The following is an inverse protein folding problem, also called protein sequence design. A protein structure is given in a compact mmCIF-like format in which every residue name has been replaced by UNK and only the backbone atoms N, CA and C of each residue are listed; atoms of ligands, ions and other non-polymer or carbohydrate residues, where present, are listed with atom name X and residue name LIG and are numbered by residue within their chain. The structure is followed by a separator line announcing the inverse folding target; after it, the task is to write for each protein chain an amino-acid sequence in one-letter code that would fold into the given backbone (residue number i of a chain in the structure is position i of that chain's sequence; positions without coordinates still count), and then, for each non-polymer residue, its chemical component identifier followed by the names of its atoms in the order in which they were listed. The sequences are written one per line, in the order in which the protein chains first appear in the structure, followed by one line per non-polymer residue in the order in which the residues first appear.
data_IF_910825929108
#
_entry.id   IF_910825929108
#
_cell.length_a   1.000
_cell.length_b   1.000
_cell.length_c   1.000
_cell.angle_alpha   90.00
_cell.angle_beta   90.00
_cell.angle_gamma   90.00
#
_symmetry.space_group_name_H-M   'P 1'
#
loop_
_entity.id
_entity.type
_entity.pdbx_description
1 polymer ?
#
# COMPACT_ATOMS: atom_id res chain seq x y z
N UNK A 1 -0.03 -0.88 14.50
CA UNK A 1 -1.34 -0.20 15.06
C UNK A 1 -1.02 0.74 16.34
N UNK A 2 -0.47 0.55 17.11
CA UNK A 2 -0.11 1.97 18.58
C UNK A 2 0.13 2.74 18.15
N UNK A 3 1.00 3.27 16.83
CA UNK A 3 1.21 4.21 16.38
C UNK A 3 0.04 5.02 15.33
N UNK A 4 -0.86 4.27 15.24
CA UNK A 4 -1.84 4.81 14.00
C UNK A 4 -3.48 4.39 14.70
N UNK A 5 -4.33 4.16 14.62
CA UNK A 5 -5.83 4.21 14.82
C UNK A 5 -5.54 3.16 15.77
N UNK A 6 -4.91 2.31 16.16
CA UNK A 6 -4.88 1.25 17.69
C UNK A 6 -5.38 0.20 17.02
N UNK A 7 -6.27 0.00 15.97
CA UNK A 7 -6.78 -1.31 15.31
C UNK A 7 -5.79 -2.73 14.33
N UNK A 8 -6.09 -3.47 14.98
CA UNK A 8 -5.34 -4.28 14.61
C UNK A 8 -6.28 -5.98 14.49
N UNK A 9 -6.51 -6.27 12.97
CA UNK A 9 -7.47 -7.13 12.19
C UNK A 9 -5.81 -8.44 11.78
N UNK A 10 -6.05 -9.47 12.54
CA UNK A 10 -4.95 -10.62 12.13
C UNK A 10 -6.05 -11.37 10.94
N UNK A 11 -5.55 -11.57 10.17
CA UNK A 11 -5.88 -12.63 9.07
C UNK A 11 -5.65 -14.18 9.01
N UNK A 12 -6.01 -14.85 8.63
CA UNK A 12 -5.95 -16.34 8.77
C UNK A 12 -6.82 -16.97 8.27
N UNK A 13 -6.34 -18.54 7.84
CA UNK A 13 -7.90 -19.52 7.55
C UNK A 13 -7.70 -20.95 8.77
N UNK A 14 -7.88 -20.17 9.97
CA UNK A 14 -8.01 -21.20 11.07
C UNK A 14 -9.26 -22.07 11.02
N UNK A 15 -9.95 -22.08 10.38
CA UNK A 15 -11.46 -23.20 10.12
C UNK A 15 -11.19 -23.95 9.39
N UNK A 16 -9.63 -24.34 8.51
CA UNK A 16 -9.17 -24.94 7.31
C UNK A 16 -7.88 -25.38 7.91
N UNK A 17 -6.80 -24.71 8.04
CA UNK A 17 -5.64 -25.27 8.35
C UNK A 17 -5.17 -24.80 10.00
N UNK A 18 -4.53 -26.00 10.35
CA UNK A 18 -3.75 -25.80 11.73
C UNK A 18 -2.69 -25.21 11.99
N UNK A 19 -2.11 -24.78 10.99
CA UNK A 19 -1.32 -23.50 10.76
C UNK A 19 -1.98 -21.99 11.32
N UNK A 20 -2.68 -21.85 11.23
CA UNK A 20 -3.65 -20.50 10.65
C UNK A 20 -4.22 -20.34 12.07
N UNK A 21 -4.57 -22.05 13.15
CA UNK A 21 -4.97 -21.92 14.42
C UNK A 21 -4.01 -21.87 15.40
N UNK A 22 -2.27 -22.13 15.11
CA UNK A 22 -1.79 -21.75 15.42
C UNK A 22 -0.88 -20.09 15.78
N UNK A 23 -1.04 -19.83 14.20
CA UNK A 23 -1.18 -18.31 14.52
C UNK A 23 -1.90 -17.67 14.79
N UNK A 24 -3.13 -17.94 14.96
CA UNK A 24 -4.50 -16.61 15.87
C UNK A 24 -3.68 -17.37 17.41
N UNK A 25 -3.47 -18.28 17.58
CA UNK A 25 -3.42 -18.67 19.18
C UNK A 25 -1.99 -17.98 19.59
N UNK A 26 -1.23 -17.64 19.16
CA UNK A 26 0.30 -17.01 18.96
C UNK A 26 0.03 -15.36 19.01
N UNK A 27 -1.16 -14.83 18.21
CA UNK A 27 -1.32 -13.67 17.87
C UNK A 27 -2.34 -12.88 19.16
N UNK A 28 -3.17 -14.13 19.11
CA UNK A 28 -4.26 -13.52 20.32
C UNK A 28 -3.48 -13.55 22.28
N UNK A 29 -2.77 -14.43 21.99
CA UNK A 29 -1.54 -14.25 23.54
C UNK A 29 -0.59 -12.78 23.06
N UNK A 30 -0.08 -12.70 22.38
CA UNK A 30 0.84 -11.34 22.39
C UNK A 30 -0.14 -10.46 22.43
N UNK A 31 -1.43 -10.47 21.91
CA UNK A 31 -2.42 -8.53 22.39
C UNK A 31 -2.25 -8.48 23.80
N UNK A 32 -2.20 -9.58 24.49
CA UNK A 32 -2.02 -8.85 26.28
C UNK A 32 -0.91 -7.96 26.21
N UNK A 33 -0.16 -8.41 26.06
CA UNK A 33 1.45 -6.81 26.23
C UNK A 33 0.89 -5.49 25.43
N UNK A 34 -0.08 -5.52 24.30
CA UNK A 34 -0.54 -4.51 23.84
C UNK A 34 -2.09 -3.91 23.83
N UNK A 35 -2.32 -3.44 25.29
CA UNK A 35 -3.26 -3.44 26.03
C UNK A 35 -4.18 -2.25 24.81
N UNK A 36 -4.08 -1.51 24.53
CA UNK A 36 -4.48 -0.14 23.61
C UNK A 36 -4.38 -1.13 22.18
N UNK A 37 -4.32 -1.91 21.93
CA UNK A 37 -4.81 -2.60 20.79
C UNK A 37 -5.38 -3.37 20.63
N UNK A 38 -6.91 -2.65 19.84
CA UNK A 38 -7.97 -3.14 19.75
C UNK A 38 -7.81 -4.57 18.74
N UNK A 39 -7.32 -5.65 18.58
CA UNK A 39 -7.18 -7.23 18.18
C UNK A 39 -8.82 -7.45 17.53
N UNK A 40 -8.87 -7.79 16.39
CA UNK A 40 -10.15 -8.80 16.00
C UNK A 40 -8.78 -9.83 14.57
N UNK A 41 -10.29 -10.95 14.58
CA UNK A 41 -9.22 -11.82 13.64
C UNK A 41 -10.18 -11.82 12.68
N UNK A 42 -10.11 -12.35 11.25
CA UNK A 42 -10.86 -12.78 10.27
C UNK A 42 -9.93 -13.65 9.23
N UNK A 43 -11.22 -14.41 8.90
CA UNK A 43 -10.60 -15.66 7.56
C UNK A 43 -10.43 -14.80 6.43
N UNK A 44 -9.35 -15.36 5.43
CA UNK A 44 -9.00 -14.42 4.60
C UNK A 44 -10.35 -14.63 3.57
N UNK A 45 -10.41 -15.26 3.23
CA UNK A 45 -11.99 -15.07 2.35
C UNK A 45 -12.96 -13.97 2.85
N UNK A 46 -13.12 -13.68 4.12
CA UNK A 46 -14.13 -12.76 4.31
C UNK A 46 -13.12 -11.66 3.99
N UNK A 47 -12.23 -11.43 4.66
CA UNK A 47 -11.02 -10.44 4.85
C UNK A 47 -10.98 -9.85 2.84
N UNK A 48 -10.87 -10.98 2.05
CA UNK A 48 -10.69 -10.10 0.66
C UNK A 48 -11.92 -9.61 0.14
N UNK A 49 -13.46 -10.02 0.78
CA UNK A 49 -14.35 -9.31 0.31
C UNK A 49 -15.10 -8.06 1.23
N UNK A 50 -14.15 -7.90 2.51
CA UNK A 50 -14.81 -7.08 3.23
C UNK A 50 -13.75 -5.77 2.72
N UNK A 51 -12.34 -6.07 2.10
CA UNK A 51 -11.71 -5.29 1.21
C UNK A 51 -12.16 -4.15 0.47
N UNK A 52 -13.03 -5.03 -0.39
CA UNK A 52 -13.90 -4.99 -1.41
C UNK A 52 -14.76 -3.77 -1.46
N UNK A 53 -15.85 -4.23 -0.17
CA UNK A 53 -16.87 -3.52 0.54
C UNK A 53 -16.86 -2.63 1.28
N UNK A 54 -16.17 -2.73 2.25
CA UNK A 54 -16.00 -1.51 3.15
C UNK A 54 -14.09 -1.48 3.70
N UNK A 55 -13.31 -1.22 2.69
CA UNK A 55 -12.02 -1.57 3.16
C UNK A 55 -11.63 0.12 4.33
N UNK A 56 -12.60 0.68 4.53
CA UNK A 56 -12.44 1.91 5.68
C UNK A 56 -12.18 1.10 7.00
N UNK A 57 -12.82 0.05 7.45
CA UNK A 57 -12.74 -0.49 8.53
C UNK A 57 -11.20 -0.93 8.72
N UNK A 58 -10.49 -1.13 8.26
CA UNK A 58 -9.37 -1.96 8.39
C UNK A 58 -8.53 -0.46 8.63
N UNK A 59 -7.37 -0.83 9.93
CA UNK A 59 -6.66 0.32 10.36
C UNK A 59 -5.27 -0.58 9.52
N UNK A 60 -5.10 -1.51 10.41
CA UNK A 60 -3.66 -2.10 10.14
C UNK A 60 -4.15 -3.82 10.09
N UNK A 61 -3.60 -4.74 9.02
CA UNK A 61 -3.90 -5.83 8.87
C UNK A 61 -2.52 -6.91 9.16
N UNK A 62 -2.48 -7.87 9.65
CA UNK A 62 -1.72 -8.52 10.06
C UNK A 62 -1.85 -10.01 9.23
N UNK A 63 -1.03 -10.67 8.53
CA UNK A 63 -1.38 -12.14 7.96
C UNK A 63 0.33 -12.56 7.46
N UNK A 64 -0.19 -14.02 7.08
CA UNK A 64 1.08 -14.67 6.67
C UNK A 64 1.15 -14.10 5.29
N UNK A 65 2.67 -14.72 5.00
CA UNK A 65 3.07 -14.29 3.37
C UNK A 65 1.99 -14.40 2.75
N UNK A 66 1.68 -15.86 2.56
CA UNK A 66 0.85 -16.34 1.18
C UNK A 66 -0.92 -15.67 1.17
N UNK A 67 -1.66 -15.18 2.16
CA UNK A 67 -2.59 -14.55 2.68
C UNK A 67 -2.52 -12.90 2.29
N UNK A 68 -1.49 -12.19 2.98
CA UNK A 68 -0.93 -11.27 2.68
C UNK A 68 -0.15 -10.87 1.15
N UNK A 69 -0.08 -11.71 0.87
CA UNK A 69 0.20 -11.06 -0.92
C UNK A 69 -0.54 -11.14 -1.68
N UNK A 70 -1.96 -12.09 -1.60
CA UNK A 70 -3.54 -12.17 -2.30
C UNK A 70 -4.05 -11.04 -1.81
N UNK A 71 -4.03 -10.61 0.03
CA UNK A 71 -5.40 -9.81 0.54
C UNK A 71 -4.27 -8.85 -0.53
N UNK A 72 -3.25 -7.74 -0.38
CA UNK A 72 -2.11 -6.77 -0.85
C UNK A 72 -2.16 -6.19 -3.02
N UNK A 73 -2.75 -7.08 -3.27
CA UNK A 73 -2.72 -7.01 -4.37
C UNK A 73 -4.64 -6.67 -5.04
N UNK A 74 -5.54 -7.51 -3.84
CA UNK A 74 -7.15 -7.25 -3.80
C UNK A 74 -7.29 -5.92 -3.90
N UNK A 75 -6.32 -5.41 -2.44
CA UNK A 75 -6.35 -3.97 -1.70
C UNK A 75 -5.38 -2.57 -2.98
N UNK A 76 -4.67 -3.56 -4.11
CA UNK A 76 -4.31 -2.33 -4.53
C UNK A 76 -5.43 -1.92 -5.49
N UNK A 77 -6.35 -2.45 -5.98
CA UNK A 77 -6.98 -2.57 -7.00
C UNK A 77 -8.03 -1.22 -6.29
N UNK A 78 -8.08 -1.21 -4.57
CA UNK A 78 -9.11 0.12 -4.75
C UNK A 78 -8.24 1.58 -4.74
N UNK A 79 -7.10 1.82 -5.17
CA UNK A 79 -6.67 2.75 -5.94
C UNK A 79 -6.61 3.07 -7.39
N UNK A 80 -7.51 2.16 -7.93
CA UNK A 80 -7.69 2.01 -9.49
C UNK A 80 -6.48 1.33 -10.03
N UNK A 81 -5.28 0.79 -9.71
CA UNK A 81 -4.11 0.40 -10.00
C UNK A 81 -3.73 -0.02 -9.26
N UNK A 82 -2.38 -1.09 -9.70
CA UNK A 82 -1.24 -1.41 -8.91
C UNK A 82 -0.17 -0.54 -9.14
N UNK A 83 -0.48 0.11 -9.80
CA UNK A 83 0.77 1.06 -10.06
C UNK A 83 1.38 2.03 -9.70
N UNK A 84 0.00 2.41 -8.41
CA UNK A 84 -0.34 3.79 -7.43
C UNK A 84 0.01 2.82 -6.16
N UNK A 85 0.44 1.85 -5.86
CA UNK A 85 0.93 0.91 -5.00
C UNK A 85 2.40 1.05 -4.42
N UNK A 86 2.72 1.64 -3.43
CA UNK A 86 4.07 1.71 -2.79
C UNK A 86 4.49 0.24 -1.77
N UNK A 87 5.52 0.13 -1.52
CA UNK A 87 5.71 -1.29 -0.46
C UNK A 87 7.08 -0.34 0.40
N UNK A 88 6.90 -1.00 1.28
CA UNK A 88 8.27 -0.83 1.96
C UNK A 88 8.75 -2.37 2.73
N UNK A 89 10.00 -2.90 3.13
CA UNK A 89 10.48 -3.97 4.03
C UNK A 89 11.45 -2.93 4.85
N UNK A 90 10.70 -3.04 6.07
CA UNK A 90 11.87 -2.35 7.19
C UNK A 90 11.92 -3.36 8.25
N UNK A 91 13.76 -3.09 8.72
CA UNK A 91 14.10 -3.76 10.14
C UNK A 91 13.28 -3.17 11.26
N UNK A 92 13.88 -3.55 12.33
CA UNK A 92 13.94 -2.81 13.52
C UNK A 92 14.49 -1.15 14.12
N UNK A 93 15.95 -1.64 12.89
CA UNK A 93 16.90 -0.36 12.87
C UNK A 93 16.51 0.71 11.72
N UNK A 94 15.35 0.71 11.21
CA UNK A 94 14.50 1.55 10.03
C UNK A 94 14.96 1.64 8.48
N UNK A 95 15.85 0.08 8.65
CA UNK A 95 16.79 0.52 7.00
C UNK A 95 15.76 -0.52 6.32
N UNK A 96 15.29 -0.05 5.26
CA UNK A 96 14.57 -0.54 4.71
C UNK A 96 14.87 -0.45 2.87
N UNK A 97 14.19 -1.29 2.44
CA UNK A 97 13.96 -1.95 0.89
C UNK A 97 12.80 -1.36 0.48
N UNK A 98 12.45 -0.38 -0.47
CA UNK A 98 11.53 0.63 -1.29
C UNK A 98 11.11 0.10 -2.23
N UNK A 99 10.26 -0.26 -2.62
CA UNK A 99 9.71 -0.61 -4.24
C UNK A 99 7.96 -0.92 -4.45
N UNK A 100 7.57 -0.49 -5.82
CA UNK A 100 6.30 -0.89 -6.45
C UNK A 100 5.45 -2.39 -5.54
N UNK A 101 4.98 -2.07 -5.61
CA UNK A 101 3.83 -3.63 -5.49
C UNK A 101 4.12 -4.63 -6.40
N UNK A 102 4.14 -3.66 -7.77
CA UNK A 102 3.86 -4.26 -8.91
C UNK A 102 5.25 -5.12 -9.59
N UNK A 103 4.97 -6.34 -10.29
CA UNK A 103 6.47 -6.76 -10.97
C UNK A 103 6.93 -5.99 -12.09
N UNK A 104 7.60 -6.63 -13.04
CA UNK A 104 8.58 -5.63 -14.15
C UNK A 104 7.41 -5.54 -15.67
N UNK A 105 6.70 -6.14 -15.42
CA UNK A 105 5.58 -5.72 -16.60
C UNK A 105 6.05 -5.41 -17.67
N UNK A 106 7.05 -6.87 -18.41
CA UNK A 106 7.75 -6.68 -19.63
C UNK A 106 6.67 -6.31 -20.79
N UNK A 107 5.78 -6.80 -20.89
CA UNK A 107 4.41 -6.98 -22.53
C UNK A 107 4.21 -5.35 -22.16
N UNK A 108 4.88 -4.40 -21.66
CA UNK A 108 4.80 -2.42 -21.93
C UNK A 108 5.96 -1.79 -21.78
N UNK A 109 7.45 -2.79 -21.66
CA UNK A 109 8.87 -2.51 -21.47
C UNK A 109 9.10 -1.67 -23.16
N UNK A 110 9.56 -0.32 -22.85
CA UNK A 110 9.84 0.70 -23.41
C UNK A 110 8.24 1.12 -24.69
N UNK A 111 7.23 0.52 -24.07
CA UNK A 111 5.93 1.67 -24.89
C UNK A 111 5.77 3.24 -24.16
N UNK A 112 6.58 3.54 -22.90
CA UNK A 112 5.95 4.82 -22.18
C UNK A 112 4.99 4.79 -22.18
N UNK A 113 4.13 3.95 -21.19
CA UNK A 113 2.87 3.86 -20.38
C UNK A 113 2.69 3.72 -19.17
N UNK A 114 3.87 2.95 -18.62
CA UNK A 114 3.86 2.13 -17.33
C UNK A 114 3.33 3.74 -16.47
N UNK A 115 2.70 3.37 -15.27
CA UNK A 115 2.55 4.26 -14.59
C UNK A 115 3.72 4.29 -13.50
N UNK A 116 4.46 5.20 -13.14
CA UNK A 116 5.55 5.80 -12.43
C UNK A 116 5.42 6.21 -10.70
N UNK A 117 4.06 6.58 -10.46
CA UNK A 117 3.88 6.42 -9.12
C UNK A 117 3.80 6.23 -8.19
N UNK A 118 3.65 4.43 -8.17
CA UNK A 118 4.24 3.64 -7.07
C UNK A 118 6.09 3.69 -6.63
N UNK A 119 6.67 4.02 -7.52
CA UNK A 119 8.08 4.54 -7.60
C UNK A 119 8.16 5.77 -6.86
N UNK A 120 7.26 6.53 -7.17
CA UNK A 120 7.47 7.56 -6.62
C UNK A 120 7.09 7.98 -5.47
N UNK A 121 6.11 7.10 -4.93
CA UNK A 121 5.30 6.74 -3.27
C UNK A 121 6.57 6.35 -3.06
N UNK A 122 6.68 4.92 -3.12
CA UNK A 122 7.86 4.43 -2.44
C UNK A 122 9.36 5.19 -2.10
N UNK A 123 9.71 6.06 -2.90
CA UNK A 123 10.61 7.85 -2.29
C UNK A 123 10.12 8.36 -1.21
N UNK A 124 8.80 8.22 -0.89
CA UNK A 124 8.11 8.95 0.06
C UNK A 124 8.34 8.04 1.29
N UNK A 125 7.72 7.51 1.14
CA UNK A 125 7.99 5.81 2.11
C UNK A 125 9.23 6.00 3.22
N UNK A 126 10.23 6.03 1.69
CA UNK A 126 12.03 5.91 2.56
C UNK A 126 12.37 7.07 3.04
N UNK A 127 11.73 8.29 2.54
CA UNK A 127 11.89 9.70 3.63
C UNK A 127 11.33 9.87 4.88
N UNK A 128 10.14 8.68 4.84
CA UNK A 128 9.35 8.97 6.02
C UNK A 128 9.89 8.16 7.21
N UNK A 129 10.13 6.89 6.47
CA UNK A 129 10.67 5.78 7.54
C UNK A 129 12.20 5.38 7.60
N UNK A 130 12.56 5.79 6.86
CA UNK A 130 14.53 5.61 6.67
C UNK A 130 15.07 6.58 7.06
N UNK A 131 14.47 7.87 6.59
CA UNK A 131 15.34 8.80 6.25
C UNK A 131 15.11 10.52 7.20
N UNK A 132 13.76 9.78 8.27
CA UNK A 132 13.15 10.77 9.02
C UNK A 132 13.01 12.17 8.27
N UNK A 133 12.71 12.02 6.89
CA UNK A 133 12.17 12.96 5.91
C UNK A 133 10.74 13.68 5.84
N UNK A 134 9.48 13.62 7.46
CA UNK A 134 8.40 13.76 6.83
C UNK A 134 8.00 14.82 6.32
N UNK A 135 8.54 15.93 6.26
CA UNK A 135 7.61 17.02 5.24
C UNK A 135 8.07 16.83 3.66
N UNK A 136 9.21 15.93 3.31
CA UNK A 136 9.39 15.97 2.34
C UNK A 136 8.70 14.74 1.87
N UNK A 137 8.20 13.86 2.40
CA UNK A 137 7.33 12.74 1.89
C UNK A 137 5.97 12.89 1.91
N UNK A 138 5.20 14.27 3.17
CA UNK A 138 4.00 14.92 2.78
C UNK A 138 3.54 15.69 1.59
N UNK A 139 5.09 16.29 1.27
CA UNK A 139 4.99 16.78 -0.25
C UNK A 139 5.04 16.19 -1.21
N UNK A 140 5.41 15.07 -1.34
CA UNK A 140 5.64 13.94 -2.48
C UNK A 140 3.90 13.76 -2.62
N UNK A 141 3.56 13.23 -1.34
CA UNK A 141 1.92 12.37 -1.14
C UNK A 141 0.81 13.67 -1.10
N UNK A 142 1.25 15.16 -1.40
CA UNK A 142 0.44 16.09 -1.73
C UNK A 142 0.42 16.01 -2.92
N UNK A 143 2.03 15.79 -3.63
CA UNK A 143 1.66 16.55 -4.96
C UNK A 143 1.38 15.23 -5.91
N UNK A 144 1.30 14.26 -5.62
CA UNK A 144 0.59 13.05 -5.91
C UNK A 144 -0.96 12.81 -5.78
N UNK A 145 -1.84 13.28 -5.01
CA UNK A 145 -3.28 14.04 -4.74
C UNK A 145 -3.26 15.00 -5.83
N UNK A 146 -2.50 16.28 -5.70
CA UNK A 146 -2.95 17.21 -7.24
C UNK A 146 -3.08 16.72 -8.14
N UNK A 147 -1.92 15.86 -8.64
CA UNK A 147 -1.58 15.05 -9.82
C UNK A 147 -2.83 14.65 -10.45
N UNK A 148 -3.69 13.64 -9.21
CA UNK A 148 -4.81 12.98 -9.72
C UNK A 148 -5.99 14.21 -9.70
N UNK A 149 -6.29 15.28 -8.72
CA UNK A 149 -7.36 16.00 -8.21
C UNK A 149 -7.45 17.20 -9.85
N UNK A 150 -6.07 17.31 -10.47
CA UNK A 150 -5.99 18.10 -11.77
C UNK A 150 -6.50 17.43 -13.23
N UNK A 151 -7.18 16.07 -12.62
CA UNK A 151 -7.49 14.92 -13.99
C UNK A 151 -6.56 14.35 -14.64
N UNK A 152 -4.68 14.48 -14.14
CA UNK A 152 -4.04 13.62 -15.14
C UNK A 152 -3.93 12.48 -14.54
N UNK A 153 -4.35 11.41 -15.46
CA UNK A 153 -4.42 9.91 -15.20
C UNK A 153 -3.17 9.11 -16.17
N UNK A 154 -2.68 8.38 -15.58
CA UNK A 154 -1.70 7.38 -16.63
C UNK A 154 -2.29 6.07 -17.45
N UNK A 155 -2.06 5.31 -18.19
CA UNK A 155 -2.96 4.97 -18.76
C UNK A 155 -3.71 3.30 -18.16
N UNK A 156 -3.08 3.42 -17.18
CA UNK A 156 -3.71 1.99 -16.37
C UNK A 156 -4.67 2.82 -15.33
N UNK A 157 -4.86 4.15 -15.14
CA UNK A 157 -5.84 4.75 -14.19
C UNK A 157 -7.14 5.53 -15.26
N UNK A 158 -6.37 5.77 -16.19
CA UNK A 158 -7.15 6.37 -17.33
C UNK A 158 -8.71 5.47 -17.60
N UNK A 159 -10.01 6.63 -17.59
CA UNK A 159 -11.31 6.07 -18.41
C UNK A 159 -11.17 6.65 -19.79
N UNK A 160 -10.66 7.08 -20.60
CA UNK A 160 -10.62 7.79 -21.54
C UNK A 160 -9.25 7.14 -22.26
N UNK A 161 -9.42 7.75 -24.15
CA UNK A 161 -7.98 7.16 -24.73
C UNK A 161 -6.67 8.58 -24.27
N UNK A 162 -7.15 9.47 -23.69
CA UNK A 162 -6.30 10.45 -23.38
C UNK A 162 -5.54 9.69 -22.55
N UNK A 163 -4.69 9.99 -21.83
CA UNK A 163 -3.34 10.01 -20.61
C UNK A 163 -2.01 10.49 -20.47
N UNK A 164 -1.54 10.79 -19.44
CA UNK A 164 0.03 10.72 -19.34
C UNK A 164 0.48 9.91 -19.17
N UNK A 165 2.05 10.37 -20.03
CA UNK A 165 2.96 8.88 -20.56
C UNK A 165 3.82 8.84 -19.35
N UNK A 166 4.58 7.96 -19.13
CA UNK A 166 5.58 7.64 -17.99
C UNK A 166 6.41 8.57 -18.14
N UNK A 167 7.62 9.11 -19.15
CA UNK A 167 8.08 10.47 -19.32
C UNK A 167 7.59 11.88 -18.64
N UNK A 168 6.14 11.71 -19.07
CA UNK A 168 5.85 13.30 -18.67
C UNK A 168 5.53 12.91 -17.51
N UNK A 169 4.80 12.59 -16.19
CA UNK A 169 4.27 12.29 -15.09
C UNK A 169 5.82 12.76 -14.14
N UNK A 170 6.73 12.21 -14.07
CA UNK A 170 7.90 13.07 -13.43
C UNK A 170 7.80 15.22 -13.69
N UNK A 171 7.75 15.08 -14.98
CA UNK A 171 7.71 16.44 -15.15
C UNK A 171 6.39 17.88 -14.17
N UNK A 172 5.21 17.03 -15.02
CA UNK A 172 4.48 17.41 -14.34
C UNK A 172 4.15 17.63 -12.44
N UNK A 173 5.06 16.54 -12.09
CA UNK A 173 5.02 16.35 -10.35
C UNK A 173 5.96 17.68 -9.98
N UNK A 174 7.04 17.31 -10.80
CA UNK A 174 8.39 18.72 -10.25
C UNK A 174 7.27 20.07 -10.77
N UNK A 175 6.54 20.10 -11.48
CA UNK A 175 6.29 21.33 -11.80
C UNK A 175 5.51 21.63 -10.81
N UNK A 176 4.38 20.65 -9.80
CA UNK A 176 3.37 21.19 -8.29
C UNK A 176 4.37 21.31 -7.35
N UNK A 177 5.09 20.46 -7.16
CA UNK A 177 6.11 20.67 -5.78
C UNK A 177 6.84 21.39 -6.14
N UNK A 178 7.14 22.81 -7.06
CA UNK A 178 7.93 23.94 -7.34
C UNK A 178 7.01 25.07 -7.10
N UNK A 179 5.12 24.77 -7.15
CA UNK A 179 4.52 25.79 -6.96
C UNK A 179 3.40 25.54 -5.99
N UNK A 180 3.93 24.37 -5.04
CA UNK A 180 2.91 24.56 -3.38
C UNK A 180 4.60 24.76 -2.28
#
# INVERSE_FOLDING_TARGET
AQKRGGKLCSVEKANVLEVSKFWRSIVSDMAKDFPDVELSHQLADNTAMQLVLNPNQFDVIVSSNLFGDILSDIAATLSGSIGMLPSASINSSSQGMYEPCHGSAPDIAGMNIANPIAMIASLGMALKYSLDQKDLANRIDDAIKEFISQGYRTKDISTTEEYVKTSEVASILIGILKNG
#
